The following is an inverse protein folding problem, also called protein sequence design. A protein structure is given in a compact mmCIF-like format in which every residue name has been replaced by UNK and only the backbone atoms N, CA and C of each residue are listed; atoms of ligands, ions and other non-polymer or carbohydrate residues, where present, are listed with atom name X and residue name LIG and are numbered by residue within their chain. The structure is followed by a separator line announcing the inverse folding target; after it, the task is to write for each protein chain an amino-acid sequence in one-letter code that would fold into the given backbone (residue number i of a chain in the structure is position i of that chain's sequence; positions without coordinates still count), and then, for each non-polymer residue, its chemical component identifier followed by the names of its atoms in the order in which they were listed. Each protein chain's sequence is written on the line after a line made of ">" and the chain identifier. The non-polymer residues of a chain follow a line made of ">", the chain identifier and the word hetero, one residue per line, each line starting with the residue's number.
data_IF_887611667853
#
_entry.id   IF_887611667853
#
_cell.length_a   1.000
_cell.length_b   1.000
_cell.length_c   1.000
_cell.angle_alpha   90.00
_cell.angle_beta   90.00
_cell.angle_gamma   90.00
#
_symmetry.space_group_name_H-M   'P 1'
#
loop_
_entity.id
_entity.type
_entity.pdbx_description
1 polymer ?
#
# COMPACT_ATOMS: atom_id res chain seq x y z
N UNK A 1 -11.04 -12.16 -12.74
CA UNK A 1 -10.30 -10.71 -12.21
C UNK A 1 -10.42 -9.36 -12.88
N UNK A 2 -9.68 -9.54 -14.61
CA UNK A 2 -9.83 -7.92 -15.27
C UNK A 2 -10.80 -7.12 -14.62
N UNK A 3 -11.92 -7.72 -14.66
CA UNK A 3 -13.42 -7.04 -14.47
C UNK A 3 -13.56 -6.60 -12.87
N UNK A 4 -13.21 -7.35 -11.99
CA UNK A 4 -12.94 -7.16 -10.79
C UNK A 4 -11.93 -6.16 -10.52
N UNK A 5 -10.79 -5.63 -11.06
CA UNK A 5 -9.78 -4.93 -11.09
C UNK A 5 -10.48 -3.22 -11.27
N UNK A 6 -11.01 -3.21 -12.66
CA UNK A 6 -11.69 -2.61 -13.47
C UNK A 6 -12.91 -1.66 -12.50
N UNK A 7 -13.56 -2.52 -11.51
CA UNK A 7 -14.77 -2.62 -10.73
C UNK A 7 -13.53 -1.25 -9.54
N UNK A 8 -12.98 -1.74 -9.32
CA UNK A 8 -12.68 -1.53 -7.99
C UNK A 8 -11.67 -0.03 -8.27
N UNK A 9 -10.77 0.02 -9.57
CA UNK A 9 -10.55 1.39 -10.00
C UNK A 9 -11.41 2.29 -10.79
N UNK A 10 -12.53 2.13 -11.43
CA UNK A 10 -13.88 2.98 -11.38
C UNK A 10 -14.33 3.34 -9.90
N UNK A 11 -14.74 2.52 -8.97
CA UNK A 11 -15.12 2.80 -7.76
C UNK A 11 -14.16 3.93 -6.86
N UNK A 12 -12.48 3.90 -6.83
CA UNK A 12 -11.92 5.02 -6.74
C UNK A 12 -11.86 6.61 -7.56
N UNK A 13 -12.86 6.40 -8.66
CA UNK A 13 -12.64 7.74 -9.08
C UNK A 13 -13.16 9.02 -8.42
N UNK A 14 -13.87 9.17 -7.78
CA UNK A 14 -13.75 10.26 -6.93
C UNK A 14 -13.09 9.93 -5.65
N UNK A 15 -11.99 8.97 -5.18
CA UNK A 15 -10.86 9.39 -4.14
C UNK A 15 -11.48 8.61 -3.25
N UNK A 16 -12.73 7.62 -2.71
CA UNK A 16 -12.90 7.07 -2.05
C UNK A 16 -13.35 5.42 -2.40
N UNK A 17 -13.15 4.69 -1.78
CA UNK A 17 -14.17 3.33 -2.30
C UNK A 17 -15.05 2.73 -1.10
N UNK A 18 -16.17 3.16 -0.99
CA UNK A 18 -16.85 2.66 0.24
C UNK A 18 -17.15 1.21 0.72
N UNK A 19 -17.67 1.08 1.29
CA UNK A 19 -17.84 -0.17 2.26
C UNK A 19 -19.13 -0.74 1.74
N UNK A 20 -19.92 -0.51 1.19
CA UNK A 20 -21.00 -0.82 0.41
C UNK A 20 -20.22 -0.98 -1.04
N UNK A 21 -19.57 -0.49 -1.53
CA UNK A 21 -19.33 -1.06 -3.30
C UNK A 21 -18.37 -2.42 -2.75
N UNK A 22 -17.53 -2.05 -1.51
CA UNK A 22 -16.59 -3.32 -1.56
C UNK A 22 -17.03 -4.98 -0.44
N UNK A 23 -18.65 -4.37 -0.21
CA UNK A 23 -19.81 -5.54 0.16
C UNK A 23 -20.38 -6.18 -1.15
N UNK A 24 -20.90 -5.26 -1.86
CA UNK A 24 -21.37 -5.77 -3.48
C UNK A 24 -20.71 -5.97 -4.13
N UNK A 25 -19.06 -5.80 -4.22
CA UNK A 25 -18.28 -6.10 -4.90
C UNK A 25 -17.84 -7.95 -4.99
N UNK A 26 -17.96 -7.68 -3.54
CA UNK A 26 -17.82 -9.46 -2.82
C UNK A 26 -18.63 -10.07 -2.97
N UNK A 27 -20.17 -9.60 -2.91
CA UNK A 27 -21.24 -10.45 -2.92
C UNK A 27 -21.59 -10.80 -4.73
N UNK A 28 -20.94 -9.82 -6.00
CA UNK A 28 -21.25 -10.50 -7.04
C UNK A 28 -19.81 -11.66 -7.26
N UNK A 29 -18.46 -11.40 -6.86
CA UNK A 29 -17.72 -11.92 -7.10
C UNK A 29 -17.93 -13.62 -6.45
N UNK A 30 -18.50 -13.77 -5.68
CA UNK A 30 -18.95 -15.36 -4.87
C UNK A 30 -20.18 -15.47 -5.78
N UNK A 31 -20.66 -14.65 -6.88
CA UNK A 31 -21.94 -15.23 -7.69
C UNK A 31 -21.41 -16.03 -9.10
N UNK A 32 -20.29 -15.11 -9.52
CA UNK A 32 -20.03 -15.47 -10.84
C UNK A 32 -19.32 -17.28 -11.18
N UNK A 33 -19.90 -17.75 -11.90
CA UNK A 33 -19.97 -19.35 -12.28
C UNK A 33 -18.55 -19.37 -12.46
N UNK A 34 -17.49 -19.91 -11.02
CA UNK A 34 -16.21 -20.39 -11.32
C UNK A 34 -16.56 -21.44 -12.11
N UNK A 35 -15.64 -21.04 -13.26
CA UNK A 35 -15.10 -22.12 -14.36
C UNK A 35 -14.67 -23.33 -13.57
N UNK A 36 -15.62 -24.63 -13.84
CA UNK A 36 -15.47 -25.82 -13.65
C UNK A 36 -14.30 -26.45 -12.58
N UNK A 37 -13.94 -25.83 -11.63
CA UNK A 37 -13.18 -26.77 -10.48
C UNK A 37 -14.02 -26.03 -9.41
N UNK A 38 -14.31 -26.97 -8.30
CA UNK A 38 -14.44 -26.79 -6.62
C UNK A 38 -15.28 -25.47 -6.21
N UNK A 39 -17.03 -25.71 -6.40
CA UNK A 39 -17.84 -25.65 -5.59
C UNK A 39 -17.14 -25.52 -4.10
N UNK A 40 -17.19 -24.22 -3.24
CA UNK A 40 -17.14 -23.58 -1.97
C UNK A 40 -15.59 -23.04 -1.46
N UNK A 41 -14.81 -22.65 -2.68
CA UNK A 41 -13.55 -22.39 -2.06
C UNK A 41 -13.60 -20.82 -2.64
N UNK A 42 -13.87 -19.87 -1.91
CA UNK A 42 -13.34 -18.13 -1.85
C UNK A 42 -12.10 -18.38 -3.14
N UNK A 43 -11.70 -17.34 -3.53
CA UNK A 43 -10.51 -17.09 -4.80
C UNK A 43 -9.38 -17.69 -4.31
N UNK A 44 -8.47 -17.89 -4.83
CA UNK A 44 -7.15 -18.31 -4.48
C UNK A 44 -6.38 -17.32 -3.63
N UNK A 45 -5.44 -17.51 -2.68
CA UNK A 45 -4.89 -16.76 -2.12
C UNK A 45 -4.34 -15.55 -2.48
N UNK A 46 -3.93 -16.43 -4.00
CA UNK A 46 -2.89 -15.14 -4.61
C UNK A 46 -4.44 -13.93 -5.96
N UNK A 47 -5.53 -14.38 -5.78
CA UNK A 47 -6.48 -13.66 -6.42
C UNK A 47 -6.92 -12.56 -5.12
N UNK A 48 -7.03 -13.43 -4.48
CA UNK A 48 -7.34 -12.36 -3.29
C UNK A 48 -6.23 -11.15 -2.94
N UNK A 49 -5.33 -11.42 -2.61
CA UNK A 49 -3.97 -10.57 -2.34
C UNK A 49 -4.11 -9.35 -3.07
N UNK A 50 -4.38 -9.61 -4.77
CA UNK A 50 -4.42 -9.53 -5.90
C UNK A 50 -5.45 -8.17 -6.01
N UNK A 51 -6.66 -8.51 -4.93
CA UNK A 51 -7.65 -7.57 -5.49
C UNK A 51 -7.40 -6.80 -3.64
N UNK A 52 -6.93 -6.94 -2.59
CA UNK A 52 -6.78 -6.09 -1.99
C UNK A 52 -5.61 -5.42 -2.26
N UNK A 53 -4.65 -5.48 -2.75
CA UNK A 53 -3.65 -4.88 -3.24
C UNK A 53 -4.65 -3.38 -4.27
N UNK A 54 -5.39 -3.70 -5.08
CA UNK A 54 -6.09 -2.47 -5.65
C UNK A 54 -7.34 -1.87 -4.55
N UNK A 55 -7.62 -2.99 -3.62
CA UNK A 55 -8.66 -2.05 -2.82
C UNK A 55 -7.72 -1.39 -1.67
N UNK A 56 -6.69 -1.47 -1.42
CA UNK A 56 -5.52 -0.86 -0.20
C UNK A 56 -5.22 0.99 -1.00
N UNK A 57 -5.88 1.13 -2.01
CA UNK A 57 -4.94 2.33 -2.43
C UNK A 57 -5.70 2.92 -3.73
N UNK A 58 -6.09 3.99 -4.13
CA UNK A 58 -6.66 4.85 -5.05
C UNK A 58 -5.54 4.19 -6.56
N UNK A 59 -6.72 4.23 -7.24
CA UNK A 59 -6.15 3.62 -8.81
C UNK A 59 -6.23 5.28 -9.45
N UNK A 60 -4.51 4.96 -10.18
CA UNK A 60 -4.59 5.89 -11.06
C UNK A 60 -5.55 6.29 -12.57
N UNK A 61 -5.55 7.36 -13.21
CA UNK A 61 -6.25 7.22 -14.58
C UNK A 61 -5.71 6.28 -15.57
N UNK A 62 -4.31 6.63 -15.54
CA UNK A 62 -3.32 5.80 -16.41
C UNK A 62 -3.27 3.89 -16.31
N UNK A 63 -3.57 4.00 -14.85
CA UNK A 63 -3.60 2.23 -14.39
C UNK A 63 -4.98 1.91 -15.05
N UNK A 64 -5.94 2.86 -14.56
CA UNK A 64 -7.80 2.32 -15.12
C UNK A 64 -7.69 2.28 -16.23
N UNK A 65 -6.78 3.08 -17.23
CA UNK A 65 -7.13 3.24 -18.82
C UNK A 65 -6.16 1.27 -19.46
N UNK A 66 -5.09 1.03 -18.47
CA UNK A 66 -4.69 -0.22 -18.81
C UNK A 66 -4.97 -1.00 -18.33
N UNK A 67 -5.84 -1.48 -17.58
CA UNK A 67 -6.88 -2.37 -16.72
C UNK A 67 -8.01 -2.32 -17.69
N UNK A 68 -8.47 -1.41 -18.16
CA UNK A 68 -9.87 -1.23 -19.03
C UNK A 68 -9.33 -2.27 -20.22
N UNK A 69 -7.76 -1.54 -20.97
CA UNK A 69 -7.49 -2.62 -22.39
C UNK A 69 -6.71 -3.92 -21.74
N UNK A 70 -6.99 -4.52 -20.82
CA UNK A 70 -6.85 -5.95 -20.27
C UNK A 70 -8.05 -6.19 -20.24
N UNK A 71 -9.05 -5.80 -19.69
CA UNK A 71 -10.73 -6.34 -20.00
C UNK A 71 -10.57 -6.45 -21.20
N UNK A 72 -11.13 -5.54 -22.26
CA UNK A 72 -11.44 -5.53 -23.13
C UNK A 72 -10.69 -6.86 -23.86
N UNK A 73 -9.10 -7.05 -23.73
CA UNK A 73 -8.46 -8.02 -24.75
C UNK A 73 -9.22 -9.78 -24.09
N UNK A 74 -9.94 -9.41 -23.13
CA UNK A 74 -10.90 -10.60 -22.71
C UNK A 74 -11.84 -10.65 -22.98
N UNK A 75 -13.11 -9.92 -23.51
CA UNK A 75 -14.00 -9.74 -23.74
C UNK A 75 -14.16 -9.95 -25.13
N UNK A 76 -15.15 -11.63 -25.66
CA UNK A 76 -14.89 -11.66 -27.15
C UNK A 76 -16.11 -11.37 -27.44
N UNK A 77 -17.01 -11.29 -26.84
CA UNK A 77 -18.41 -10.83 -27.45
C UNK A 77 -18.80 -9.89 -26.82
N UNK A 78 -20.12 -9.06 -27.58
CA UNK A 78 -20.90 -8.29 -27.53
C UNK A 78 -22.14 -8.32 -25.96
N UNK A 79 -22.30 -9.66 -25.81
CA UNK A 79 -22.70 -9.99 -24.54
C UNK A 79 -21.54 -9.87 -23.40
N UNK A 80 -20.94 -10.21 -23.37
CA UNK A 80 -19.99 -10.39 -22.28
C UNK A 80 -19.38 -8.81 -22.30
N UNK A 81 -19.77 -7.60 -23.07
CA UNK A 81 -19.34 -6.31 -22.65
C UNK A 81 -20.58 -5.93 -22.05
N UNK A 82 -21.91 -6.35 -22.59
CA UNK A 82 -23.05 -6.01 -21.54
C UNK A 82 -23.27 -6.14 -19.89
N UNK A 83 -22.63 -7.72 -19.71
CA UNK A 83 -22.52 -7.66 -18.68
C UNK A 83 -21.34 -7.29 -17.90
N UNK A 84 -20.46 -7.08 -18.35
CA UNK A 84 -19.21 -6.33 -17.50
C UNK A 84 -19.65 -4.67 -17.34
N UNK A 85 -20.35 -4.47 -18.24
CA UNK A 85 -20.97 -3.06 -17.75
C UNK A 85 -22.14 -2.83 -16.92
N UNK A 86 -22.95 -3.72 -16.73
CA UNK A 86 -24.36 -3.50 -15.92
C UNK A 86 -23.43 -4.49 -14.73
N UNK A 87 -22.62 -5.53 -14.42
CA UNK A 87 -21.59 -5.53 -13.04
C UNK A 87 -20.97 -4.45 -12.54
N UNK A 88 -20.31 -3.21 -13.32
CA UNK A 88 -19.61 -1.97 -13.21
C UNK A 88 -20.64 -1.16 -12.62
N UNK A 89 -21.95 -0.65 -13.32
CA UNK A 89 -22.84 -0.15 -12.97
C UNK A 89 -23.47 -0.44 -11.53
N UNK A 90 -23.97 -1.90 -11.46
CA UNK A 90 -24.24 -2.34 -9.81
C UNK A 90 -23.59 -2.25 -8.68
N UNK A 91 -21.94 -2.30 -8.82
CA UNK A 91 -21.05 -1.96 -7.76
C UNK A 91 -21.15 -0.50 -7.39
N UNK A 92 -21.03 0.56 -8.32
CA UNK A 92 -20.82 1.81 -8.79
C UNK A 92 -21.83 2.60 -8.11
N UNK A 93 -23.42 1.43 -7.45
CA UNK A 93 -24.57 2.49 -7.42
C UNK A 93 -25.15 1.41 -5.66
N UNK A 94 -24.26 1.29 -5.53
CA UNK A 94 -24.51 0.18 -4.10
C UNK A 94 -25.03 0.75 -3.38
N UNK A 95 -24.68 2.04 -2.72
CA UNK A 95 -24.74 3.24 -1.93
C UNK A 95 -26.11 4.16 -2.16
N UNK A 96 -26.60 3.85 -3.40
CA UNK A 96 -27.37 4.39 -3.90
C UNK A 96 -26.86 6.13 -4.62
N UNK A 97 -25.88 6.20 -4.61
CA UNK A 97 -25.25 7.16 -5.38
C UNK A 97 -23.83 7.50 -5.78
N UNK A 98 -24.47 7.85 -7.40
CA UNK A 98 -23.36 7.06 -8.04
C UNK A 98 -22.44 8.88 -8.24
N UNK A 99 -20.84 9.07 -7.69
CA UNK A 99 -20.47 10.49 -7.96
C UNK A 99 -20.68 10.59 -9.36
N UNK A 100 -20.59 11.93 -9.69
CA UNK A 100 -19.95 12.73 -10.64
C UNK A 100 -18.89 12.04 -11.47
N UNK A 101 -17.84 11.95 -10.48
CA UNK A 101 -16.08 11.85 -11.09
C UNK A 101 -16.48 10.24 -11.23
N UNK A 102 -17.30 9.12 -10.39
CA UNK A 102 -17.54 7.85 -10.62
C UNK A 102 -18.27 7.18 -12.52
N UNK A 103 -19.35 8.13 -12.75
CA UNK A 103 -20.06 8.41 -13.51
C UNK A 103 -19.25 8.58 -15.14
N UNK A 104 -18.35 9.72 -13.99
CA UNK A 104 -17.28 9.76 -15.35
C UNK A 104 -16.38 9.15 -16.07
N UNK A 105 -15.89 8.43 -15.12
CA UNK A 105 -14.81 7.11 -14.98
C UNK A 105 -15.59 5.96 -15.57
N UNK A 106 -16.80 5.70 -15.38
CA UNK A 106 -18.02 4.58 -16.01
C UNK A 106 -18.24 5.16 -17.48
N UNK A 107 -18.60 6.20 -17.93
CA UNK A 107 -19.04 6.92 -18.93
C UNK A 107 -17.69 6.58 -19.96
N UNK A 108 -16.00 6.74 -19.83
CA UNK A 108 -14.97 6.26 -20.31
C UNK A 108 -14.90 5.20 -20.49
N UNK A 109 -15.20 4.17 -19.42
CA UNK A 109 -15.39 2.57 -19.13
C UNK A 109 -15.85 2.10 -20.41
N UNK A 110 -17.03 2.52 -20.47
CA UNK A 110 -17.90 2.38 -21.27
C UNK A 110 -17.94 2.89 -23.26
N UNK A 111 -17.64 3.96 -23.08
CA UNK A 111 -16.47 4.38 -24.44
C UNK A 111 -15.71 3.28 -24.84
N UNK A 112 -14.36 2.91 -23.75
CA UNK A 112 -13.64 2.31 -24.82
C UNK A 112 -14.32 1.10 -24.88
N UNK A 113 -14.86 0.17 -24.29
CA UNK A 113 -15.56 -0.92 -24.18
C UNK A 113 -16.18 -1.06 -25.55
N UNK A 114 -17.29 -0.15 -25.49
CA UNK A 114 -17.98 0.23 -27.16
C UNK A 114 -16.98 0.64 -28.54
N UNK A 115 -15.95 0.69 -28.17
CA UNK A 115 -14.88 1.34 -29.57
C UNK A 115 -14.53 -0.27 -30.29
N UNK A 116 -14.59 -1.30 -30.02
CA UNK A 116 -14.45 -2.54 -30.95
C UNK A 116 -15.33 -2.50 -31.86
N UNK A 117 -15.73 -2.15 -32.77
CA UNK A 117 -16.65 -2.67 -33.83
C UNK A 117 -15.89 -2.52 -34.83
N UNK A 118 -14.96 -3.33 -35.29
CA UNK A 118 -13.64 -3.36 -36.33
C UNK A 118 -14.05 -4.97 -36.24
N UNK A 119 -14.98 -5.89 -36.09
CA UNK A 119 -14.93 -7.12 -35.92
C UNK A 119 -14.26 -8.11 -37.20
N UNK A 120 -14.70 -7.59 -38.50
CA UNK A 120 -13.90 -7.82 -39.71
C UNK A 120 -12.52 -8.30 -40.22
N UNK A 121 -11.46 -7.89 -39.30
CA UNK A 121 -10.15 -7.53 -39.47
C UNK A 121 -9.54 -8.45 -38.06
N UNK A 122 -10.47 -8.53 -36.93
CA UNK A 122 -9.81 -9.26 -35.91
C UNK A 122 -9.70 -11.34 -35.84
N UNK A 123 -10.31 -11.59 -37.41
CA UNK A 123 -9.76 -12.83 -37.96
C UNK A 123 -8.50 -13.30 -38.30
N UNK A 124 -8.07 -11.96 -39.07
CA UNK A 124 -6.70 -12.10 -40.01
C UNK A 124 -5.49 -11.90 -38.82
N UNK A 125 -6.04 -11.12 -38.25
CA UNK A 125 -4.94 -10.51 -36.76
C UNK A 125 -4.28 -11.85 -36.02
N UNK A 126 -4.61 -12.81 -36.19
CA UNK A 126 -4.32 -14.24 -34.86
C UNK A 126 -3.30 -14.43 -35.14
N UNK A 127 -2.58 -14.68 -36.59
CA UNK A 127 -1.21 -15.35 -36.36
C UNK A 127 0.07 -14.43 -36.61
N UNK A 128 -0.06 -13.44 -35.90
CA UNK A 128 0.99 -12.37 -35.88
C UNK A 128 1.21 -11.80 -35.02
N UNK A 129 0.12 -12.03 -33.39
CA UNK A 129 0.38 -11.44 -32.28
C UNK A 129 1.29 -11.98 -31.43
N UNK A 130 2.80 -12.42 -31.79
CA UNK A 130 3.34 -12.85 -30.96
C UNK A 130 4.40 -12.18 -30.13
N UNK A 131 3.96 -10.95 -30.25
CA UNK A 131 4.41 -9.78 -28.57
C UNK A 131 3.77 -9.35 -28.54
N UNK A 132 3.23 -9.15 -27.61
CA UNK A 132 2.24 -8.69 -26.74
C UNK A 132 2.41 -7.04 -26.55
N UNK A 133 1.87 -6.18 -27.43
CA UNK A 133 2.19 -4.69 -27.04
C UNK A 133 1.66 -5.05 -25.57
N UNK A 134 3.09 -4.58 -24.53
CA UNK A 134 2.86 -4.01 -23.52
C UNK A 134 1.82 -2.91 -23.45
N UNK A 135 0.46 -3.25 -22.78
CA UNK A 135 -0.47 -2.44 -22.44
C UNK A 135 0.32 -1.45 -21.59
N UNK A 136 0.33 0.14 -21.98
CA UNK A 136 1.46 1.10 -21.37
C UNK A 136 0.65 1.19 -20.34
N UNK A 137 1.15 1.60 -19.38
CA UNK A 137 0.87 2.07 -17.36
C UNK A 137 1.33 1.85 -16.77
N UNK A 138 1.36 2.44 -15.20
CA UNK A 138 1.70 1.61 -13.95
C UNK A 138 0.91 0.36 -13.45
N UNK A 139 1.99 -0.84 -13.54
CA UNK A 139 1.20 -1.83 -13.05
C UNK A 139 1.58 -1.94 -11.36
N UNK A 140 0.66 -2.01 -10.13
CA UNK A 140 0.80 -1.58 -9.55
C UNK A 140 1.10 -3.47 -8.78
N UNK A 141 0.68 -4.17 -9.52
CA UNK A 141 1.00 -5.83 -8.99
C UNK A 141 2.52 -6.38 -9.20
N UNK A 142 3.51 -5.78 -9.42
CA UNK A 142 4.76 -5.78 -9.53
C UNK A 142 5.29 -5.18 -7.98
N UNK A 143 4.58 -5.01 -6.94
CA UNK A 143 4.60 -4.61 -5.93
C UNK A 143 3.89 -5.68 -4.91
N UNK A 144 3.04 -6.12 -5.32
CA UNK A 144 2.49 -7.68 -4.64
C UNK A 144 2.94 -7.77 -3.60
N UNK A 145 4.63 -8.77 -3.54
CA UNK A 145 4.80 -9.40 -2.41
C UNK A 145 5.25 -8.69 -1.36
N UNK A 146 5.77 -6.55 -1.99
CA UNK A 146 5.91 -5.57 -0.74
C UNK A 146 4.87 -5.49 0.01
N UNK A 147 3.68 -5.26 -0.76
CA UNK A 147 2.68 -5.32 -0.17
C UNK A 147 2.10 -6.44 1.00
N UNK A 148 2.71 -7.86 0.51
CA UNK A 148 2.23 -8.64 1.69
C UNK A 148 2.84 -8.77 2.79
N UNK A 149 4.48 -7.99 2.45
CA UNK A 149 5.38 -8.08 3.69
C UNK A 149 5.87 -6.77 4.64
N UNK A 150 5.48 -5.80 3.29
CA UNK A 150 6.10 -4.38 3.69
C UNK A 150 4.81 -3.59 3.37
N UNK A 151 3.50 -3.32 3.94
CA UNK A 151 2.88 -2.24 3.46
C UNK A 151 3.27 -0.74 3.11
N UNK A 152 4.08 -0.60 4.68
CA UNK A 152 4.47 0.87 4.24
C UNK A 152 5.27 1.18 3.23
N UNK A 153 6.21 0.22 2.99
CA UNK A 153 7.21 0.79 1.71
C UNK A 153 6.17 0.51 -0.21
N UNK A 154 5.32 -0.16 0.54
CA UNK A 154 4.24 -0.18 -0.80
C UNK A 154 3.09 0.62 -0.95
N UNK A 155 3.21 1.91 0.63
CA UNK A 155 2.40 3.21 0.74
C UNK A 155 3.08 4.58 0.05
N UNK A 156 4.67 4.12 0.48
CA UNK A 156 5.06 4.72 -0.21
C UNK A 156 5.65 5.04 -1.23
N UNK A 157 5.92 4.14 -2.04
CA UNK A 157 5.99 3.88 -3.78
C UNK A 157 4.34 4.41 -4.26
N UNK A 158 3.09 4.12 -3.46
CA UNK A 158 2.46 4.44 -4.21
C UNK A 158 2.15 6.17 -4.46
N UNK A 159 2.24 6.75 -2.98
CA UNK A 159 2.57 8.06 -2.97
C UNK A 159 3.79 8.94 -3.79
N UNK A 160 4.91 7.90 -4.23
CA UNK A 160 5.80 8.51 -5.24
C UNK A 160 5.26 8.44 -6.73
N UNK A 161 3.84 7.66 -6.83
CA UNK A 161 2.79 7.74 -8.11
C UNK A 161 3.46 6.26 -8.79
N UNK A 162 3.60 5.27 -8.28
CA UNK A 162 4.24 3.87 -8.65
C UNK A 162 5.36 4.00 -9.84
N UNK A 163 5.78 5.33 -10.38
CA UNK A 163 6.39 5.58 -11.53
C UNK A 163 7.61 4.79 -11.01
N UNK A 164 8.76 3.97 -12.42
CA UNK A 164 9.97 3.57 -12.18
C UNK A 164 10.98 4.70 -11.46
N UNK A 165 11.03 6.00 -12.05
CA UNK A 165 11.93 6.79 -11.49
C UNK A 165 11.59 7.60 -10.64
N UNK A 166 10.81 7.40 -9.87
CA UNK A 166 10.48 8.12 -8.84
C UNK A 166 11.00 7.17 -7.48
N UNK A 167 12.00 8.06 -6.77
CA UNK A 167 12.49 7.21 -5.45
C UNK A 167 12.41 8.10 -4.37
N UNK A 168 13.38 7.76 -3.32
CA UNK A 168 13.24 8.76 -2.12
C UNK A 168 14.64 9.10 -1.96
N UNK A 169 15.70 8.92 -3.28
CA UNK A 169 17.15 9.34 -3.14
C UNK A 169 17.92 8.23 -2.90
N UNK A 170 17.62 7.06 -2.33
CA UNK A 170 17.84 5.66 -1.92
C UNK A 170 17.75 4.50 -2.73
N UNK A 171 18.64 3.24 -2.66
CA UNK A 171 18.00 2.19 -3.07
C UNK A 171 16.79 1.79 -2.78
N UNK A 172 16.47 0.92 -4.04
CA UNK A 172 15.12 0.04 -3.55
C UNK A 172 15.08 -0.15 -2.02
N UNK A 173 16.39 -1.39 -2.06
CA UNK A 173 16.57 -2.08 -0.97
C UNK A 173 16.82 -1.67 0.21
N UNK A 174 17.69 -0.37 -0.06
CA UNK A 174 17.23 0.70 1.32
C UNK A 174 15.77 1.34 1.76
N UNK A 175 15.53 1.68 0.60
CA UNK A 175 14.00 2.01 0.90
C UNK A 175 12.90 1.21 1.78
N UNK A 176 12.97 -0.10 1.05
CA UNK A 176 12.49 -1.43 2.16
C UNK A 176 12.46 -1.26 3.25
N UNK A 177 13.84 -1.63 3.81
CA UNK A 177 14.55 -1.58 5.09
C UNK A 177 14.00 0.08 5.97
N UNK A 178 14.40 0.98 5.21
CA UNK A 178 13.85 2.27 5.58
C UNK A 178 12.05 2.50 5.99
N UNK A 179 11.36 1.66 4.99
CA UNK A 179 9.90 1.58 5.38
C UNK A 179 9.41 0.46 6.84
N UNK A 180 10.26 -0.04 6.37
CA UNK A 180 9.99 -1.35 7.85
C UNK A 180 10.52 -0.44 9.16
N UNK A 181 11.55 0.70 9.44
CA UNK A 181 12.13 1.53 10.11
C UNK A 181 11.22 2.47 10.78
N UNK A 182 10.63 3.04 9.80
CA UNK A 182 9.47 3.76 10.08
C UNK A 182 8.03 3.80 10.04
N UNK A 183 7.93 2.22 9.41
CA UNK A 183 6.92 1.50 10.54
C UNK A 183 7.04 1.48 12.19
N UNK A 184 8.16 1.19 12.40
CA UNK A 184 8.42 0.72 13.86
C UNK A 184 8.71 2.28 14.75
N UNK A 185 9.11 3.19 14.32
CA UNK A 185 8.94 4.72 14.79
C UNK A 185 7.53 5.24 15.45
N UNK A 186 6.90 5.30 13.97
CA UNK A 186 5.38 5.19 13.80
C UNK A 186 4.53 4.68 15.08
N UNK A 187 5.05 3.36 15.30
CA UNK A 187 4.22 2.20 16.23
C UNK A 187 4.83 2.84 17.44
N UNK A 188 5.91 3.30 17.78
CA UNK A 188 6.31 3.83 18.86
C UNK A 188 5.75 5.38 19.54
N UNK A 189 5.35 5.93 18.12
CA UNK A 189 4.63 7.28 18.22
C UNK A 189 3.48 7.22 18.41
N UNK A 190 2.72 5.95 18.41
CA UNK A 190 1.53 5.36 18.12
C UNK A 190 1.08 4.42 19.68
N UNK A 191 1.43 4.84 20.62
CA UNK A 191 1.18 3.29 21.77
C UNK A 191 0.19 3.65 22.21
N UNK A 192 0.30 5.15 22.91
CA UNK A 192 -1.33 5.85 23.33
C UNK A 192 -2.65 5.73 22.71
N UNK A 193 -2.01 5.52 21.24
CA UNK A 193 -2.80 5.52 20.68
C UNK A 193 -3.96 6.97 19.74
N UNK A 194 -3.00 7.94 20.29
CA UNK A 194 -3.03 9.35 19.41
C UNK A 194 -1.88 9.74 18.76
N UNK A 195 -1.68 10.19 17.15
CA UNK A 195 -1.02 10.92 16.85
C UNK A 195 -0.70 12.37 16.74
N UNK A 196 -0.27 12.75 17.61
CA UNK A 196 -0.36 14.64 17.60
C UNK A 196 0.27 14.69 16.16
N UNK A 197 0.26 16.15 16.08
CA UNK A 197 1.32 17.04 15.14
C UNK A 197 2.78 17.55 15.62
N UNK A 198 3.26 17.17 16.54
CA UNK A 198 4.03 17.42 17.34
C UNK A 198 5.20 16.10 17.27
N UNK A 199 4.64 14.88 17.47
CA UNK A 199 5.01 13.70 17.52
C UNK A 199 5.13 13.59 15.87
N UNK A 200 4.38 13.44 15.34
CA UNK A 200 4.20 13.51 13.49
C UNK A 200 5.71 14.21 12.99
N UNK A 201 5.99 14.95 13.37
CA UNK A 201 6.78 16.44 13.11
C UNK A 201 8.39 15.68 13.99
N UNK A 202 7.95 15.28 15.07
CA UNK A 202 9.38 14.18 15.86
C UNK A 202 9.74 13.20 14.58
N UNK A 203 8.69 12.94 14.20
CA UNK A 203 9.07 11.36 13.77
C UNK A 203 9.65 11.58 12.16
N UNK A 204 9.50 12.85 11.78
CA UNK A 204 10.02 13.04 10.29
C UNK A 204 11.28 13.77 10.83
N UNK A 205 11.53 14.15 11.71
CA UNK A 205 12.88 14.77 11.95
C UNK A 205 14.02 13.78 12.58
N UNK A 206 13.01 12.63 13.16
CA UNK A 206 13.97 11.51 13.56
C UNK A 206 14.35 10.75 12.56
N UNK A 207 13.39 10.24 10.77
CA UNK A 207 13.82 9.40 10.23
C UNK A 207 14.64 10.43 9.21
N UNK A 208 14.51 11.80 8.82
CA UNK A 208 15.71 12.52 8.59
C UNK A 208 17.15 12.34 9.14
N UNK A 209 17.49 12.69 10.08
CA UNK A 209 18.66 12.66 10.39
C UNK A 209 19.01 11.14 10.74
N UNK A 210 18.24 10.12 11.46
CA UNK A 210 18.71 8.78 11.26
C UNK A 210 19.52 7.87 10.05
N UNK A 211 18.69 8.65 8.92
CA UNK A 211 19.51 8.07 7.75
C UNK A 211 19.03 9.23 6.48
N UNK A 212 19.44 9.97 7.13
CA UNK A 212 20.44 11.46 5.80
C UNK A 212 19.16 11.60 5.26
N UNK A 213 17.97 11.61 4.98
CA UNK A 213 17.07 11.77 4.23
C UNK A 213 16.62 13.43 3.74
N UNK A 214 16.07 13.76 2.56
CA UNK A 214 15.86 15.41 2.24
C UNK A 214 14.49 14.82 3.41
N UNK A 215 13.80 16.25 3.42
CA UNK A 215 12.22 16.83 4.21
C UNK A 215 11.26 16.12 3.50
N UNK A 216 11.11 15.81 2.00
CA UNK A 216 10.16 15.06 1.75
C UNK A 216 9.99 13.69 1.47
N UNK A 217 11.46 13.40 1.59
CA UNK A 217 11.91 11.87 1.54
C UNK A 217 10.86 11.35 3.24
N UNK A 218 11.50 11.99 4.22
CA UNK A 218 11.25 11.79 5.44
C UNK A 218 9.54 11.99 5.62
N UNK A 219 9.43 12.97 4.95
CA UNK A 219 7.85 13.18 5.55
C UNK A 219 7.10 11.95 4.76
N UNK A 220 7.17 11.45 3.47
CA UNK A 220 6.94 10.71 2.97
C UNK A 220 6.78 9.48 3.31
N UNK A 221 7.56 9.16 4.00
CA UNK A 221 8.00 7.67 4.53
C UNK A 221 7.10 7.69 6.22
N UNK A 222 6.79 9.22 7.12
CA UNK A 222 6.45 9.07 8.11
C UNK A 222 4.74 9.26 7.86
N UNK A 223 4.34 9.58 7.02
CA UNK A 223 2.85 9.68 6.61
C UNK A 223 2.76 8.58 5.95
N UNK A 224 3.06 7.25 5.45
CA UNK A 224 2.89 6.41 4.67
C UNK A 224 2.95 5.75 6.09
N UNK A 225 3.97 5.13 6.87
CA UNK A 225 3.99 4.42 8.30
C UNK A 225 2.55 4.65 9.27
N UNK A 226 2.09 6.43 9.27
CA UNK A 226 1.29 6.32 10.02
C UNK A 226 -0.24 5.87 9.30
N UNK A 227 -0.61 6.65 8.33
CA UNK A 227 -1.60 5.59 7.40
C UNK A 227 -1.96 3.97 7.30
N UNK A 228 -0.57 3.50 7.90
CA UNK A 228 -0.59 1.95 7.62
C UNK A 228 -0.75 1.17 9.11
N UNK A 229 -0.25 2.12 10.53
CA UNK A 229 -0.05 1.65 11.62
C UNK A 229 -1.64 1.97 12.10
N UNK A 230 -2.23 2.98 11.58
CA UNK A 230 -3.60 3.28 11.94
C UNK A 230 -4.71 1.92 11.28
N UNK A 231 -4.07 1.21 10.56
CA UNK A 231 -5.22 0.05 10.36
C UNK A 231 -4.63 -0.91 10.82
N UNK A 232 -3.84 -1.06 12.45
CA UNK A 232 -3.38 -2.52 12.45
C UNK A 232 -2.40 -3.07 12.48
N UNK A 233 -1.09 -2.94 11.77
CA UNK A 233 -0.26 -3.68 11.41
C UNK A 233 0.04 -4.66 12.31
N UNK A 234 0.86 -5.76 11.84
CA UNK A 234 1.29 -6.74 12.69
C UNK A 234 2.76 -6.09 12.90
N UNK A 235 2.78 -6.03 14.73
CA UNK A 235 4.23 -5.35 14.81
C UNK A 235 5.19 -6.51 14.79
N UNK A 236 4.71 -8.05 15.09
CA UNK A 236 5.99 -8.90 15.06
C UNK A 236 5.84 -9.40 13.53
N UNK A 237 5.13 -9.37 12.56
CA UNK A 237 5.41 -9.07 11.26
C UNK A 237 6.38 -8.04 10.88
N UNK A 238 6.44 -7.26 11.32
CA UNK A 238 7.18 -6.07 10.68
C UNK A 238 8.51 -6.07 11.63
N UNK A 239 8.66 -6.21 12.43
CA UNK A 239 9.47 -6.42 13.55
C UNK A 239 10.73 -7.39 12.93
N UNK A 240 10.41 -8.81 12.71
CA UNK A 240 10.96 -9.73 11.90
C UNK A 240 11.29 -9.49 10.53
N UNK A 241 10.19 -8.59 9.55
CA UNK A 241 10.92 -8.14 8.23
C UNK A 241 12.32 -7.22 8.79
N UNK A 242 11.90 -6.11 9.43
CA UNK A 242 13.13 -5.11 9.71
C UNK A 242 14.48 -6.29 10.66
N UNK A 243 14.53 -6.97 10.98
CA UNK A 243 15.65 -7.79 11.56
C UNK A 243 16.12 -8.88 10.39
N UNK A 244 15.44 -8.92 9.85
CA UNK A 244 15.80 -10.19 8.55
C UNK A 244 16.61 -9.63 7.38
N UNK A 245 16.62 -8.39 7.45
CA UNK A 245 16.99 -7.01 6.62
C UNK A 245 18.16 -6.11 6.86
N UNK A 246 18.55 -6.23 8.08
CA UNK A 246 19.31 -4.86 8.71
C UNK A 246 20.59 -6.24 9.84
N UNK A 247 21.42 -5.18 9.34
CA UNK A 247 22.75 -5.52 10.13
C UNK A 247 22.79 -5.11 11.78
N UNK A 248 23.49 -5.50 12.75
CA UNK A 248 23.22 -5.24 13.92
C UNK A 248 23.52 -3.85 14.04
N UNK A 249 24.34 -2.98 13.25
CA UNK A 249 24.74 -1.40 13.45
C UNK A 249 23.04 -0.53 13.09
N UNK A 250 22.50 -1.22 11.76
CA UNK A 250 21.27 -0.78 11.66
C UNK A 250 19.99 -1.09 12.94
N UNK A 251 20.45 -2.19 13.48
CA UNK A 251 18.82 -1.91 14.78
C UNK A 251 19.09 -1.45 16.08
N UNK A 252 20.55 -0.81 15.75
CA UNK A 252 21.22 -0.01 16.92
C UNK A 252 20.80 1.17 16.73
N UNK A 253 21.10 1.47 15.43
CA UNK A 253 20.56 3.00 14.66
C UNK A 253 18.78 3.49 15.19
N UNK A 254 18.09 2.28 14.86
CA UNK A 254 16.99 2.46 14.57
C UNK A 254 16.60 1.99 16.35
N UNK A 255 17.04 1.58 17.16
CA UNK A 255 16.68 1.71 18.43
C UNK A 255 16.70 3.18 19.22
N UNK A 256 18.12 3.70 19.09
CA UNK A 256 18.49 5.05 19.05
C UNK A 256 17.36 5.78 18.38
N UNK A 257 16.90 5.87 17.64
CA UNK A 257 16.19 6.83 16.95
C UNK A 257 14.27 6.26 17.33
N UNK A 258 14.15 4.78 17.87
CA UNK A 258 12.82 4.77 18.54
C UNK A 258 12.79 5.88 19.92
N UNK A 259 13.98 5.50 21.00
CA UNK A 259 14.37 6.12 22.05
C UNK A 259 13.89 8.06 22.13
N UNK A 260 14.43 8.59 20.21
CA UNK A 260 14.26 9.67 19.91
C UNK A 260 12.94 10.13 19.72
N UNK A 261 11.95 9.01 19.19
CA UNK A 261 10.91 9.51 18.94
C UNK A 261 9.97 8.99 20.48
N UNK A 262 10.28 8.42 21.45
CA UNK A 262 9.44 8.15 22.43
C UNK A 262 9.53 8.87 23.67
N UNK A 263 10.58 10.11 23.26
CA UNK A 263 11.26 10.96 24.47
C UNK A 263 10.82 12.41 23.93
N UNK A 264 9.66 12.80 22.82
CA UNK A 264 9.10 14.13 22.70
C UNK A 264 8.87 15.09 23.93
N UNK A 265 8.14 14.80 25.00
CA UNK A 265 7.96 15.74 26.16
C UNK A 265 8.84 15.70 27.03
N UNK A 266 10.06 14.83 26.92
CA UNK A 266 11.37 14.34 27.90
C UNK A 266 11.37 12.95 28.67
N UNK A 267 9.83 12.90 28.74
CA UNK A 267 9.28 11.63 29.60
C UNK A 267 9.46 10.65 29.03
N UNK A 268 9.42 8.95 28.93
CA UNK A 268 9.37 7.71 28.69
C UNK A 268 8.42 7.03 29.71
N UNK A 269 7.27 7.36 29.34
CA UNK A 269 6.31 6.04 30.03
C UNK A 269 6.54 4.94 30.23
N UNK A 270 5.77 3.89 31.43
CA UNK A 270 6.39 2.65 31.47
C UNK A 270 5.69 1.84 30.02
N UNK A 271 4.94 1.93 29.56
CA UNK A 271 4.21 1.59 28.31
C UNK A 271 5.40 1.46 27.25
N UNK A 272 5.50 3.01 26.99
CA UNK A 272 6.59 2.71 25.47
C UNK A 272 7.84 2.08 25.82
N UNK A 273 8.68 2.01 27.68
CA UNK A 273 9.78 1.15 27.65
C UNK A 273 9.52 -0.25 27.44
N UNK A 274 8.52 -0.72 27.77
CA UNK A 274 7.66 -2.19 27.71
C UNK A 274 8.08 -2.32 26.18
N UNK A 275 7.89 -1.39 24.97
CA UNK A 275 7.33 -1.53 23.99
C UNK A 275 8.71 -1.77 22.94
N UNK A 276 9.45 -0.41 23.89
CA UNK A 276 11.24 -0.48 23.28
C UNK A 276 11.34 -1.19 23.76
N UNK A 277 11.29 -1.91 24.57
CA UNK A 277 12.54 -3.40 25.41
C UNK A 277 11.86 -4.71 24.20
N UNK A 278 10.27 -4.64 23.94
CA UNK A 278 9.65 -5.67 23.38
C UNK A 278 10.40 -5.77 21.61
N UNK A 279 10.17 -4.31 20.96
CA UNK A 279 10.94 -4.47 19.81
C UNK A 279 12.21 -4.57 19.75
N UNK A 280 12.97 -4.18 20.57
CA UNK A 280 14.53 -4.56 20.88
C UNK A 280 14.46 -6.26 20.56
N UNK A 281 13.95 -6.64 21.41
CA UNK A 281 14.32 -8.11 21.69
C UNK A 281 14.24 -8.99 20.37
N UNK A 282 12.97 -8.28 19.26
CA UNK A 282 12.25 -8.80 18.23
C UNK A 282 12.84 -8.91 17.27
N UNK A 283 14.08 -7.72 17.06
CA UNK A 283 15.10 -6.90 16.09
C UNK A 283 16.41 -7.75 16.82
N UNK A 284 16.52 -8.90 17.63
CA UNK A 284 17.90 -9.43 18.19
C UNK A 284 18.59 -8.41 19.06
N UNK A 285 18.29 -7.43 19.66
CA UNK A 285 18.72 -7.13 20.51
C UNK A 285 18.43 -7.41 21.82
N UNK A 286 19.79 -6.94 22.73
CA UNK A 286 20.11 -7.56 24.01
C UNK A 286 19.03 -6.23 25.01
N UNK A 287 19.02 -6.84 26.47
CA UNK A 287 18.96 -5.65 27.31
C UNK A 287 20.56 -4.60 27.67
N UNK A 288 21.03 -5.26 26.77
CA UNK A 288 22.37 -4.61 27.38
C UNK A 288 22.14 -2.85 26.33
N UNK A 289 22.08 -3.62 25.26
CA UNK A 289 21.40 -2.21 24.27
C UNK A 289 20.48 -1.11 24.37
N UNK A 290 19.61 -2.08 24.63
CA UNK A 290 18.26 -0.94 25.59
C UNK A 290 19.07 -0.27 26.52
N UNK A 291 19.64 -0.90 27.62
CA UNK A 291 20.63 0.30 28.22
C UNK A 291 21.43 0.99 27.86
N UNK A 292 22.02 1.05 27.09
CA UNK A 292 22.80 1.69 26.41
C UNK A 292 22.47 2.74 25.58
N UNK A 293 21.54 2.62 24.57
CA UNK A 293 20.66 3.57 24.07
C UNK A 293 19.66 4.47 24.83
N UNK A 294 19.17 4.07 26.08
CA UNK A 294 18.53 5.40 26.71
C UNK A 294 19.40 5.85 27.87
N UNK A 295 20.81 5.51 27.69
CA UNK A 295 21.84 6.49 28.31
C UNK A 295 22.68 7.25 27.55
N UNK A 296 22.75 6.87 26.06
CA UNK A 296 22.78 7.83 24.92
C UNK A 296 21.63 9.24 24.96
N UNK A 297 20.90 8.40 25.07
CA UNK A 297 19.74 9.68 24.66
C UNK A 297 19.19 10.55 26.40
N UNK A 298 19.67 10.12 27.06
CA UNK A 298 19.55 11.07 28.00
C UNK A 298 20.92 11.77 28.38
N UNK A 299 21.81 11.85 28.10
CA UNK A 299 23.23 12.40 27.84
C UNK A 299 22.68 13.45 27.19
N UNK A 300 22.26 13.38 25.78
CA UNK A 300 22.02 14.38 24.45
C UNK A 300 20.46 15.61 25.26
N UNK A 301 19.79 14.78 25.90
CA UNK A 301 18.73 15.75 26.27
C UNK A 301 19.20 16.42 27.50
N UNK A 302 20.37 15.92 28.50
CA UNK A 302 20.91 16.88 29.68
C UNK A 302 21.68 17.84 28.94
N UNK A 303 22.20 17.72 27.58
CA UNK A 303 23.43 18.51 27.19
C UNK A 303 22.99 20.06 26.04
N UNK A 304 21.80 19.44 26.20
CA UNK A 304 20.46 20.49 25.80
C UNK A 304 20.02 21.64 26.50
N UNK A 305 19.97 21.54 27.89
CA UNK A 305 19.16 22.11 29.00
C UNK A 305 20.13 22.95 29.97
N UNK A 306 21.55 23.12 29.76
CA UNK A 306 22.33 23.74 30.53
C UNK A 306 22.84 24.78 29.64
#
# INVERSE_FOLDING_TARGET
>A
MPLAKVIIAAAWADGDLSTDEINELKTMLNRLPQSVTRKDVPYTAAESATLDIYMAAPVSIEERARLVSELQNTLQHDGDRQLALHAIEQVLSADRVMTPEERSALDEIQAALNSVDLSIFARIGRLFRSQAQSVSGPNRERYLEDFLNNRIYFQVRQRLGLAADADLGVSDEAARTLSLAGGLLAYIANVDKKITPAELQNLIETLKIGWSLSDTAAALVAEAAISEITRDIDLFQLTRAYGERSSAEDRIRLLDALFAVAAVDGEISSAEQAELSRIASQIYLTSEDVAAARMRRQSVAGAGAG
#
